data_IF_935020972696
#
_entry.id   IF_935020972696
#
_cell.length_a   1.000
_cell.length_b   1.000
_cell.length_c   1.000
_cell.angle_alpha   90.00
_cell.angle_beta   90.00
_cell.angle_gamma   90.00
#
_symmetry.space_group_name_H-M   'P 1'
#
loop_
_entity.id
_entity.type
_entity.pdbx_description
1 polymer ?
#
# COMPACT_ATOMS: atom_id res chain seq x y z
N UNK A 1 -8.93 26.29 -20.72
CA UNK A 1 -10.80 26.55 -20.13
C UNK A 1 -10.55 26.87 -18.63
N UNK A 2 -10.67 28.16 -18.32
CA UNK A 2 -11.22 28.57 -16.81
C UNK A 2 -13.08 27.97 -17.08
N UNK A 3 -13.26 27.11 -15.62
CA UNK A 3 -14.66 26.62 -15.74
C UNK A 3 -15.44 28.01 -14.89
N UNK A 4 -16.50 28.70 -16.11
CA UNK A 4 -16.97 29.53 -15.14
C UNK A 4 -18.19 29.49 -14.63
N UNK A 5 -18.21 28.39 -13.91
CA UNK A 5 -19.28 27.97 -12.73
C UNK A 5 -18.91 28.82 -11.67
N UNK A 6 -19.91 29.70 -11.21
CA UNK A 6 -19.71 29.78 -9.93
C UNK A 6 -18.69 29.04 -8.60
N UNK A 7 -18.12 29.55 -7.68
CA UNK A 7 -17.61 28.72 -6.68
C UNK A 7 -18.58 27.58 -6.26
N UNK A 8 -18.74 26.35 -6.21
CA UNK A 8 -19.66 25.43 -5.29
C UNK A 8 -18.77 25.70 -3.72
N UNK A 9 -20.13 25.85 -3.06
CA UNK A 9 -19.83 26.31 -1.27
C UNK A 9 -19.53 25.42 -0.95
N UNK A 10 -18.39 25.37 0.40
CA UNK A 10 -18.50 24.67 1.22
C UNK A 10 -19.79 24.42 2.19
N UNK A 11 -20.19 23.37 2.92
CA UNK A 11 -21.39 23.19 3.39
C UNK A 11 -20.48 21.97 4.71
N UNK A 12 -21.61 22.52 6.13
CA UNK A 12 -21.11 21.63 6.90
C UNK A 12 -21.86 19.89 6.88
N UNK A 13 -20.67 19.37 6.85
CA UNK A 13 -20.97 17.42 6.99
C UNK A 13 -20.93 17.42 8.29
N UNK A 14 -21.94 16.24 8.64
CA UNK A 14 -22.50 15.86 10.04
C UNK A 14 -20.70 14.74 10.36
N UNK A 15 -20.98 14.82 11.61
CA UNK A 15 -19.85 14.23 12.20
C UNK A 15 -20.50 12.64 12.43
N UNK A 16 -19.85 11.45 11.52
CA UNK A 16 -20.38 10.25 12.00
C UNK A 16 -19.64 9.30 12.09
N UNK A 17 -19.63 8.03 12.66
CA UNK A 17 -18.85 7.04 13.08
C UNK A 17 -18.03 6.76 12.09
N UNK A 18 -18.51 6.87 11.08
CA UNK A 18 -17.38 6.27 9.86
C UNK A 18 -16.89 7.56 8.85
N UNK A 19 -16.49 8.11 9.66
CA UNK A 19 -15.85 9.44 9.21
C UNK A 19 -15.10 9.80 8.45
N UNK A 20 -14.04 8.35 8.36
CA UNK A 20 -13.19 8.41 7.97
C UNK A 20 -12.90 8.02 6.55
N UNK A 21 -13.89 7.29 6.20
CA UNK A 21 -14.71 6.48 4.78
C UNK A 21 -14.72 7.99 4.16
N UNK A 22 -14.99 9.56 4.41
CA UNK A 22 -15.16 10.60 3.69
C UNK A 22 -13.81 11.04 2.68
N UNK A 23 -14.53 11.25 1.66
CA UNK A 23 -13.66 11.70 0.80
C UNK A 23 -12.18 12.67 1.09
N UNK A 24 -12.79 13.34 2.14
CA UNK A 24 -11.71 15.14 2.82
C UNK A 24 -11.31 14.69 3.88
N UNK A 25 -10.90 12.89 3.77
CA UNK A 25 -9.99 12.71 4.73
C UNK A 25 -8.90 12.05 3.90
N UNK A 26 -8.84 12.09 2.94
CA UNK A 26 -7.82 11.43 2.41
C UNK A 26 -7.03 12.10 1.69
N UNK A 27 -5.97 13.00 1.61
CA UNK A 27 -4.41 13.15 1.15
C UNK A 27 -2.86 12.14 1.60
N UNK A 28 -3.92 10.72 2.11
CA UNK A 28 -2.93 9.82 2.23
C UNK A 28 -2.43 9.18 0.66
N UNK A 29 -1.22 8.51 0.77
CA UNK A 29 -1.01 7.61 -0.16
C UNK A 29 -1.49 6.39 -0.44
N UNK A 30 -1.43 6.12 -1.90
CA UNK A 30 -2.09 4.85 -2.08
C UNK A 30 -1.33 4.05 -2.61
N UNK A 31 -1.27 2.77 -1.77
CA UNK A 31 -0.26 1.85 -1.93
C UNK A 31 -1.14 0.72 -2.45
N UNK A 32 -0.30 -0.48 -3.65
CA UNK A 32 -1.04 -1.47 -3.76
C UNK A 32 -0.05 -2.38 -2.95
N UNK A 33 -0.38 -3.33 -1.97
CA UNK A 33 0.79 -4.08 -1.54
C UNK A 33 0.65 -5.68 -1.73
N UNK A 34 1.88 -6.09 -2.16
CA UNK A 34 1.90 -7.21 -2.73
C UNK A 34 2.11 -8.11 -1.66
N UNK A 35 1.86 -9.46 -1.12
CA UNK A 35 2.21 -10.25 -0.48
C UNK A 35 1.99 -11.60 -0.63
N UNK A 36 2.65 -12.51 -0.38
CA UNK A 36 2.71 -14.19 -0.88
C UNK A 36 1.53 -14.81 0.55
N UNK A 37 0.46 -15.70 -0.92
CA UNK A 37 -0.44 -16.32 0.36
C UNK A 37 0.21 -17.79 0.13
N UNK A 38 -0.70 -18.35 1.00
CA UNK A 38 -0.36 -20.58 1.78
C UNK A 38 0.15 -21.05 -0.07
N UNK A 39 -0.51 -20.48 -0.92
CA UNK A 39 0.00 -21.24 -1.91
C UNK A 39 1.16 -20.93 -2.78
N UNK A 40 2.38 -19.99 -2.05
CA UNK A 40 3.21 -19.12 -2.76
C UNK A 40 2.81 -18.15 -3.69
N UNK A 41 1.46 -18.01 -4.23
CA UNK A 41 1.46 -17.14 -4.90
C UNK A 41 1.29 -15.82 -4.50
N UNK A 42 1.81 -14.62 -5.20
CA UNK A 42 1.63 -13.22 -5.30
C UNK A 42 0.02 -13.00 -5.50
N UNK A 43 -0.17 -12.03 -4.53
CA UNK A 43 -1.71 -11.05 -4.28
C UNK A 43 -1.24 -10.06 -4.27
N UNK A 44 -2.30 -8.79 -4.32
CA UNK A 44 -2.40 -7.83 -4.56
C UNK A 44 -3.31 -6.91 -3.59
N UNK A 45 -3.63 -6.11 -2.72
CA UNK A 45 -4.34 -5.72 -1.84
C UNK A 45 -3.84 -3.99 -2.05
N UNK A 46 -5.03 -3.34 -1.96
CA UNK A 46 -5.25 -1.85 -2.15
C UNK A 46 -5.47 -1.12 -0.73
N UNK A 47 -4.22 -0.52 -0.46
CA UNK A 47 -4.51 0.75 1.24
C UNK A 47 -4.64 1.74 0.96
N UNK A 48 -5.31 2.23 1.81
CA UNK A 48 -5.25 4.20 1.65
C UNK A 48 -4.99 4.14 3.20
N UNK A 49 -5.25 3.35 3.90
CA UNK A 49 -4.63 3.92 5.70
C UNK A 49 -3.65 3.51 5.46
N UNK A 50 -2.39 4.03 4.77
CA UNK A 50 -1.29 3.42 4.77
C UNK A 50 -0.06 4.44 4.67
N UNK A 51 1.04 5.41 5.51
CA UNK A 51 1.70 6.32 5.97
C UNK A 51 2.92 6.07 6.11
N UNK A 52 4.23 6.92 6.02
CA UNK A 52 5.14 7.40 6.97
C UNK A 52 4.99 7.30 8.52
N UNK A 53 5.25 6.35 9.22
CA UNK A 53 5.71 6.80 10.50
C UNK A 53 6.34 6.63 11.31
N UNK A 54 7.74 6.82 11.01
CA UNK A 54 8.92 7.23 11.60
C UNK A 54 9.80 7.29 10.51
N UNK A 55 10.17 8.79 10.27
CA UNK A 55 11.10 9.00 8.62
C UNK A 55 12.37 9.27 9.53
N UNK A 56 12.81 9.78 10.54
CA UNK A 56 13.78 10.70 10.70
C UNK A 56 14.65 9.30 11.43
N UNK A 57 14.79 8.63 12.85
CA UNK A 57 15.58 7.61 12.77
C UNK A 57 15.49 5.97 12.24
N UNK A 58 13.88 5.79 11.67
CA UNK A 58 14.21 4.19 11.15
C UNK A 58 13.02 4.89 9.95
N UNK A 59 13.38 4.22 8.78
CA UNK A 59 12.38 4.12 7.87
C UNK A 59 11.42 3.15 7.14
N UNK A 60 9.97 3.53 8.51
CA UNK A 60 8.96 3.05 8.37
C UNK A 60 7.78 3.35 7.98
N UNK A 61 6.75 2.61 7.87
CA UNK A 61 5.64 2.66 6.87
C UNK A 61 4.38 1.59 7.78
N UNK A 62 3.80 2.66 8.33
CA UNK A 62 2.04 2.23 8.86
C UNK A 62 0.91 1.72 7.73
N UNK A 63 1.09 0.54 8.09
CA UNK A 63 -0.42 0.29 7.47
C UNK A 63 -1.68 -0.36 8.48
N UNK A 64 -2.87 0.25 8.30
CA UNK A 64 -3.79 0.12 9.02
C UNK A 64 -5.13 -0.98 8.33
N UNK A 65 -5.40 -1.81 8.87
CA UNK A 65 -6.01 -2.86 7.70
C UNK A 65 -7.19 -3.75 8.96
N UNK A 66 -8.52 -4.24 8.63
CA UNK A 66 -8.99 -5.38 9.24
C UNK A 66 -8.05 -6.30 9.57
N UNK A 67 -8.16 -7.24 10.66
CA UNK A 67 -7.45 -8.09 11.07
C UNK A 67 -7.59 -9.59 10.13
N UNK A 68 -8.90 -9.56 9.33
CA UNK A 68 -9.56 -10.47 8.40
C UNK A 68 -8.62 -10.29 6.90
N UNK A 69 -8.03 -9.28 6.99
CA UNK A 69 -7.35 -9.05 5.30
C UNK A 69 -6.78 -10.26 5.30
N UNK A 70 -6.96 -10.36 3.94
CA UNK A 70 -5.45 -11.71 3.21
C UNK A 70 -3.96 -11.03 3.30
N UNK A 71 -4.13 -9.85 3.17
CA UNK A 71 -2.77 -9.47 2.84
C UNK A 71 -2.31 -8.86 4.78
N UNK A 72 -3.41 -9.15 5.00
CA UNK A 72 -2.87 -8.94 7.00
C UNK A 72 -2.45 -10.39 7.44
N UNK A 73 -2.83 -11.20 6.79
CA UNK A 73 -2.65 -13.04 7.30
C UNK A 73 -1.24 -13.15 6.67
N UNK A 74 -1.01 -12.73 5.30
CA UNK A 74 -0.27 -12.81 4.59
C UNK A 74 1.42 -12.31 4.73
N UNK A 75 1.11 -11.18 5.63
CA UNK A 75 2.51 -10.72 5.68
C UNK A 75 3.23 -10.85 7.40
N UNK A 76 1.80 -11.73 8.02
CA UNK A 76 2.19 -11.62 9.81
C UNK A 76 3.03 -13.30 9.19
N UNK A 77 2.16 -14.03 8.35
CA UNK A 77 2.48 -15.47 8.00
C UNK A 77 4.57 -15.21 7.43
N UNK A 78 4.72 -14.52 6.08
CA UNK A 78 5.69 -14.20 5.33
C UNK A 78 6.82 -13.37 6.11
N UNK A 79 6.49 -12.21 7.07
CA UNK A 79 7.27 -11.00 7.27
C UNK A 79 7.51 -10.08 6.21
N UNK A 80 7.05 -10.52 4.92
CA UNK A 80 7.92 -9.84 3.91
C UNK A 80 6.18 -9.28 2.99
N UNK A 81 6.64 -8.12 2.76
CA UNK A 81 5.62 -7.53 1.25
C UNK A 81 6.61 -6.26 0.97
N UNK A 82 5.79 -5.87 -0.67
CA UNK A 82 6.07 -4.86 -1.14
C UNK A 82 4.82 -3.81 -1.25
N UNK A 83 5.67 -2.44 -0.79
CA UNK A 83 4.50 -1.12 -1.04
C UNK A 83 4.11 -0.73 -2.37
N UNK A 84 3.65 -1.21 -3.63
CA UNK A 84 4.36 -0.22 -5.10
C UNK A 84 3.03 0.98 -5.22
N UNK A 85 3.45 2.11 -5.71
CA UNK A 85 2.86 3.20 -6.11
C UNK A 85 2.42 3.42 -7.43
N UNK A 86 1.43 2.89 -7.94
CA UNK A 86 1.19 3.24 -9.24
C UNK A 86 0.73 4.51 -9.82
N UNK A 87 0.92 5.13 -11.14
CA UNK A 87 0.31 5.96 -11.56
C UNK A 87 -0.86 5.76 -11.45
N UNK A 88 -1.58 7.18 -11.32
CA UNK A 88 -3.17 7.10 -12.11
C UNK A 88 -3.52 6.49 -13.21
N UNK A 89 -4.52 5.78 -13.55
CA UNK A 89 -4.60 4.97 -14.49
C UNK A 89 -6.40 4.65 -14.19
N UNK A 90 -6.98 5.32 -14.94
CA UNK A 90 -8.70 5.01 -14.96
C UNK A 90 -8.90 3.71 -15.42
N UNK A 91 -8.13 3.14 -16.39
CA UNK A 91 -8.42 1.36 -16.70
C UNK A 91 -8.08 0.72 -15.66
N UNK A 92 -7.26 0.83 -15.06
CA UNK A 92 -6.98 0.26 -13.56
C UNK A 92 -7.52 -0.10 -12.13
N UNK A 93 -8.85 1.76 -12.37
CA UNK A 93 -9.18 1.21 -10.99
C UNK A 93 -10.25 0.60 -10.92
N UNK A 94 -10.81 0.24 -11.67
CA UNK A 94 -12.15 -0.86 -11.66
C UNK A 94 -11.44 -2.00 -11.46
N UNK A 95 -9.95 -2.47 -11.33
CA UNK A 95 -9.51 -3.85 -11.23
C UNK A 95 -8.85 -3.65 -9.60
N UNK A 96 -8.32 -2.16 -9.09
CA UNK A 96 -7.80 -2.08 -7.94
C UNK A 96 -8.95 -1.93 -6.79
N UNK A 97 -10.55 -1.21 -7.40
CA UNK A 97 -11.84 -1.40 -6.20
C UNK A 97 -12.06 -3.09 -5.87
N UNK A 98 -12.57 -3.91 -7.22
CA UNK A 98 -12.55 -5.16 -6.96
C UNK A 98 -11.73 -5.96 -5.89
N UNK A 99 -9.84 -5.68 -5.90
CA UNK A 99 -8.73 -6.20 -4.90
C UNK A 99 -9.41 -5.76 -3.80
N UNK A 100 -10.02 -4.65 -3.63
CA UNK A 100 -10.79 -4.08 -1.94
C UNK A 100 -11.55 -4.73 -1.64
N UNK A 101 -12.62 -5.70 -2.68
CA UNK A 101 -13.53 -6.09 -1.87
C UNK A 101 -13.63 -6.78 -0.89
N UNK A 102 -14.32 -7.10 0.36
CA UNK A 102 -14.16 -8.36 1.95
C UNK A 102 -14.35 -9.15 0.93
N UNK A 103 -13.91 -10.42 1.42
CA UNK A 103 -14.73 -11.79 1.77
C UNK A 103 -14.40 -13.08 0.81
N UNK A 104 -13.23 -11.86 -0.13
CA UNK A 104 -13.06 -12.89 -1.27
C UNK A 104 -11.58 -13.14 -1.04
N UNK A 105 -11.47 -14.76 -1.68
CA UNK A 105 -10.37 -15.38 -1.48
C UNK A 105 -9.16 -14.92 -2.39
N UNK A 106 -7.76 -15.13 -2.14
CA UNK A 106 -6.70 -14.76 -2.68
C UNK A 106 -7.10 -14.71 -4.43
N UNK A 107 -7.20 -16.04 -4.74
CA UNK A 107 -7.55 -16.88 -6.27
C UNK A 107 -8.35 -15.88 -7.07
N UNK A 108 -9.18 -15.38 -6.28
CA UNK A 108 -10.37 -14.98 -7.10
C UNK A 108 -10.58 -13.25 -7.39
N UNK A 109 -9.73 -12.81 -6.45
CA UNK A 109 -9.73 -11.72 -6.74
C UNK A 109 -8.15 -11.10 -7.43
N UNK A 110 -6.96 -12.05 -7.96
CA UNK A 110 -6.19 -11.97 -9.00
C UNK A 110 -6.66 -12.67 -10.19
N UNK A 111 -7.88 -13.06 -10.02
CA UNK A 111 -8.53 -13.30 -11.84
C UNK A 111 -9.11 -11.97 -12.34
N UNK A 112 -9.03 -10.54 -11.99
CA UNK A 112 -9.25 -9.45 -12.19
C UNK A 112 -7.97 -8.88 -12.38
N UNK A 113 -6.45 -9.37 -12.14
CA UNK A 113 -5.76 -8.84 -12.15
C UNK A 113 -5.27 -7.98 -13.41
N UNK A 114 -4.98 -7.09 -13.85
CA UNK A 114 -4.36 -6.47 -14.97
C UNK A 114 -2.88 -5.66 -14.71
N UNK A 115 -2.28 -5.90 -13.90
CA UNK A 115 -1.32 -5.70 -13.65
C UNK A 115 -0.20 -6.76 -13.76
N UNK A 116 1.20 -6.24 -14.37
CA UNK A 116 1.98 -7.38 -14.24
C UNK A 116 3.35 -7.36 -13.46
N UNK A 117 3.06 -8.87 -12.45
CA UNK A 117 3.99 -9.02 -11.46
C UNK A 117 5.30 -9.43 -12.57
N UNK A 118 6.25 -8.58 -10.94
CA UNK A 118 7.78 -9.09 -12.19
C UNK A 118 8.66 -9.25 -11.17
N UNK A 119 9.55 -10.36 -10.80
CA UNK A 119 10.63 -10.32 -9.61
C UNK A 119 11.29 -8.89 -9.51
N UNK A 120 11.55 -8.97 -8.21
CA UNK A 120 13.07 -8.19 -7.30
C UNK A 120 13.47 -8.02 -8.71
N UNK A 121 14.41 -6.74 -8.61
CA UNK A 121 15.92 -6.66 -9.49
C UNK A 121 17.08 -6.96 -7.52
N UNK A 122 16.05 -6.85 -6.43
CA UNK A 122 16.93 -6.97 -5.72
C UNK A 122 17.52 -8.11 -5.36
N UNK A 123 19.07 -8.22 -4.57
CA UNK A 123 19.24 -9.81 -4.71
C UNK A 123 18.65 -9.86 -3.19
N UNK A 124 18.55 -11.31 -3.26
CA UNK A 124 17.84 -12.11 -2.30
C UNK A 124 16.19 -11.44 -1.86
N UNK A 125 15.46 -11.16 -2.77
CA UNK A 125 14.22 -10.60 -3.16
C UNK A 125 13.40 -11.48 -3.61
N UNK A 126 13.68 -12.41 -4.15
CA UNK A 126 13.12 -13.19 -5.63
C UNK A 126 12.77 -15.22 -4.05
N UNK A 127 12.23 -15.67 -4.46
CA UNK A 127 12.06 -16.75 -4.14
C UNK A 127 10.86 -17.32 -3.51
N UNK A 128 10.99 -18.42 -2.92
CA UNK A 128 9.68 -18.63 -1.96
C UNK A 128 9.37 -17.85 -0.85
N UNK A 129 7.64 -17.76 -0.70
CA UNK A 129 7.64 -16.31 0.30
C UNK A 129 7.94 -15.21 0.13
N UNK A 130 8.71 -14.87 -0.76
CA UNK A 130 8.79 -13.54 -1.23
C UNK A 130 8.20 -12.81 -2.32
N UNK A 131 7.29 -11.84 -2.32
CA UNK A 131 6.29 -11.17 -3.12
C UNK A 131 7.02 -10.58 -4.28
N UNK A 132 6.49 -10.78 -5.34
CA UNK A 132 6.88 -10.12 -6.75
C UNK A 132 6.33 -8.69 -6.38
N UNK A 133 6.62 -7.79 -6.87
CA UNK A 133 6.57 -6.56 -7.22
C UNK A 133 5.33 -6.38 -8.63
N UNK A 134 4.97 -4.89 -8.71
CA UNK A 134 4.33 -4.38 -9.76
C UNK A 134 5.28 -3.77 -10.79
N UNK A 135 5.22 -4.53 -12.33
CA UNK A 135 6.47 -4.08 -13.03
C UNK A 135 5.63 -2.51 -13.60
N UNK A 136 4.41 -1.74 -13.38
CA UNK A 136 3.72 -0.69 -13.64
C UNK A 136 4.42 0.45 -12.53
N UNK A 137 4.78 0.02 -11.27
CA UNK A 137 5.03 1.19 -10.13
C UNK A 137 6.03 1.93 -10.73
N UNK A 138 5.83 3.18 -10.48
CA UNK A 138 7.27 4.18 -10.25
C UNK A 138 7.65 4.08 -9.13
N UNK A 139 7.52 3.59 -8.27
CA UNK A 139 7.83 3.50 -7.09
C UNK A 139 7.47 2.13 -5.95
N UNK A 140 8.53 1.33 -5.60
CA UNK A 140 8.55 0.42 -4.85
C UNK A 140 9.26 0.37 -3.19
N UNK A 141 8.31 0.47 -2.18
CA UNK A 141 9.20 -0.26 -0.65
C UNK A 141 8.70 -1.57 -0.18
N UNK A 142 10.20 -2.09 -0.35
CA UNK A 142 10.36 -3.17 -0.02
C UNK A 142 10.50 -3.63 1.73
N UNK A 143 10.02 -4.36 1.78
CA UNK A 143 9.51 -4.53 3.77
C UNK A 143 9.34 -5.27 4.25
N UNK A 144 10.20 -5.28 5.59
CA UNK A 144 9.68 -6.40 6.36
C UNK A 144 8.93 -5.69 7.55
N UNK A 145 7.78 -7.09 8.24
CA UNK A 145 6.93 -6.65 9.31
C UNK A 145 7.94 -6.63 10.96
N UNK A 146 7.69 -5.29 11.51
CA UNK A 146 8.44 -5.49 12.79
C UNK A 146 7.56 -5.59 13.61
N UNK A 147 7.33 -7.16 14.01
CA UNK A 147 6.75 -7.49 15.06
C UNK A 147 7.28 -7.13 16.36
N UNK A 148 8.46 -6.78 17.18
CA UNK A 148 8.79 -6.74 18.23
C UNK A 148 8.37 -5.16 18.53
N UNK A 149 8.25 -4.43 17.78
CA UNK A 149 7.67 -3.00 17.79
C UNK A 149 6.06 -2.89 17.93
N UNK A 150 5.60 -3.80 17.40
CA UNK A 150 3.76 -4.03 17.76
C UNK A 150 3.74 -4.50 18.52
N UNK A 151 4.14 -5.58 18.93
CA UNK A 151 4.34 -6.42 20.50
C UNK A 151 5.15 -5.51 21.70
N UNK A 152 5.67 -4.11 21.75
CA UNK A 152 5.96 -3.65 22.58
C UNK A 152 5.27 -2.52 23.02
N UNK A 153 4.42 -1.98 21.73
CA UNK A 153 3.40 -0.98 21.73
C UNK A 153 1.74 -1.26 22.08
N UNK A 154 1.36 -0.93 23.29
CA UNK A 154 -0.33 -1.26 23.83
C UNK A 154 -1.60 -0.42 23.15
N UNK A 155 -1.12 0.06 22.03
CA UNK A 155 -2.20 1.29 21.17
C UNK A 155 -1.89 0.04 19.91
N UNK A 156 -0.72 -0.40 19.32
CA UNK A 156 -0.90 -1.54 18.35
C UNK A 156 -1.07 -2.17 18.43
N UNK A 157 -0.92 -3.00 19.52
CA UNK A 157 -0.90 -4.43 19.94
C UNK A 157 -2.52 -5.02 20.00
N UNK A 158 -2.78 -3.85 20.93
CA UNK A 158 -4.09 -4.10 21.69
C UNK A 158 -5.50 -3.49 20.81
N UNK A 159 -5.48 -3.14 19.58
CA UNK A 159 -6.33 -2.61 18.87
C UNK A 159 -7.20 -3.37 18.02
N UNK A 160 -8.35 -3.22 17.97
CA UNK A 160 -9.07 -3.85 17.18
C UNK A 160 -9.10 -3.93 15.04
N UNK A 161 -8.38 -2.79 15.34
CA UNK A 161 -7.46 -3.00 13.98
C UNK A 161 -6.23 -3.79 13.56
N UNK A 162 -5.83 -4.40 12.93
CA UNK A 162 -4.56 -5.12 12.43
C UNK A 162 -3.68 -3.93 12.13
N UNK A 163 -2.52 -4.12 12.90
CA UNK A 163 -1.35 -2.41 12.09
C UNK A 163 -0.51 -3.43 12.08
N UNK A 164 0.04 -2.89 10.86
CA UNK A 164 1.77 -3.74 10.41
C UNK A 164 2.54 -2.39 9.98
N UNK A 165 3.04 -2.15 10.86
CA UNK A 165 4.49 -1.70 11.60
C UNK A 165 5.39 -2.32 10.47
N UNK A 166 5.69 -1.75 9.29
CA UNK A 166 7.18 -2.05 8.23
C UNK A 166 7.72 -1.41 8.93
N UNK A 167 9.44 -2.25 8.17
CA UNK A 167 10.54 -1.93 8.19
C UNK A 167 10.69 -1.46 6.61
N UNK A 168 11.15 -0.47 6.24
CA UNK A 168 11.45 -0.36 4.73
C UNK A 168 13.06 -0.73 4.72
N UNK A 169 13.37 -1.95 3.64
CA UNK A 169 14.48 -2.43 3.56
C UNK A 169 15.21 -1.90 2.36
N UNK A 170 14.35 -1.69 1.62
CA UNK A 170 14.95 -0.73 -0.42
C UNK A 170 13.79 -0.67 -0.57
N UNK A 171 14.23 0.22 -1.37
CA UNK A 171 13.32 1.62 -2.50
C UNK A 171 13.59 1.53 -3.72
N UNK A 172 12.73 0.85 -4.88
CA UNK A 172 12.97 1.08 -6.16
C UNK A 172 12.25 2.22 -6.79
N UNK A 173 13.07 2.38 -7.77
CA UNK A 173 12.47 3.52 -8.61
C UNK A 173 12.51 3.66 -10.05
N UNK A 174 11.41 4.02 -10.53
CA UNK A 174 11.40 3.66 -12.27
C UNK A 174 12.70 5.06 -12.43
N UNK A 175 13.62 4.31 -13.58
CA UNK A 175 15.02 5.14 -13.94
C UNK A 175 14.43 6.79 -14.60
N UNK A 176 13.14 7.10 -14.98
CA UNK A 176 12.41 7.93 -15.41
C UNK A 176 11.98 9.15 -14.23
N UNK A 177 11.70 8.68 -12.99
CA UNK A 177 11.59 9.25 -11.69
C UNK A 177 12.78 9.67 -10.71
N UNK A 178 13.39 8.82 -10.84
CA UNK A 178 14.86 8.59 -10.17
C UNK A 178 15.41 10.25 -9.58
N UNK A 179 15.33 11.19 -10.72
CA UNK A 179 16.17 12.01 -10.58
C UNK A 179 14.94 13.23 -9.82
N UNK A 180 13.98 12.94 -10.04
CA UNK A 180 12.63 13.92 -9.65
C UNK A 180 12.73 13.33 -8.04
N UNK A 181 13.04 11.83 -7.70
CA UNK A 181 12.51 11.59 -6.22
C UNK A 181 14.26 11.32 -5.50
N UNK A 182 14.88 11.47 -5.71
CA UNK A 182 16.61 11.68 -5.10
C UNK A 182 16.74 13.10 -5.00
N UNK A 183 15.90 14.11 -5.27
CA UNK A 183 16.45 15.91 -5.38
C UNK A 183 17.30 16.17 -5.84
N UNK A 184 17.64 14.95 -7.19
CA UNK A 184 18.89 15.71 -7.66
C UNK A 184 18.29 16.57 -9.65
N UNK A 185 17.08 16.85 -9.01
CA UNK A 185 16.50 18.00 -10.06
C UNK A 185 16.35 18.92 -9.52
N UNK A 186 17.26 19.66 -10.19
CA UNK A 186 17.28 21.23 -9.89
C UNK A 186 16.66 22.06 -10.78
N UNK A 187 15.46 21.66 -10.83
CA UNK A 187 14.02 22.06 -11.71
C UNK A 187 12.88 21.58 -11.20
N UNK A 188 12.48 22.17 -10.08
CA UNK A 188 10.86 22.18 -10.13
C UNK A 188 10.45 23.97 -10.34
#
# INVERSE_FOLDING_TARGET
MRDDNPPDPFVPSPLRDNWYQSSSFYGSSFALITSVDEAGVTSIGPYQLSFPFEVIKRRSWMVISRPSSNTVTNVRRTRKCALNFVEYDRERIETILKFGYPGQPPAEKMAYNTFTLVDSPTPGRTGPGLPQIIGEAFQVFECTLDVERIAENPILRDSASAHLLLNIDNILVKQRWKSRIDGSGDEM
#
